data_IF_713505356557
#
_entry.id   IF_713505356557
#
_cell.length_a   1.000
_cell.length_b   1.000
_cell.length_c   1.000
_cell.angle_alpha   90.00
_cell.angle_beta   90.00
_cell.angle_gamma   90.00
#
_symmetry.space_group_name_H-M   'P 1'
#
loop_
_entity.id
_entity.type
_entity.pdbx_description
1 polymer ?
#
# COMPACT_ATOMS: atom_id res chain seq x y z
N UNK A 1 4.25 4.25 6.77
CA UNK A 1 4.09 5.26 7.85
C UNK A 1 2.33 6.27 7.20
N UNK A 2 1.85 5.25 6.56
CA UNK A 2 -0.05 5.14 6.06
C UNK A 2 -0.89 4.30 6.39
N UNK A 3 -2.08 4.92 5.81
CA UNK A 3 -3.10 3.85 5.74
C UNK A 3 -3.51 2.76 4.47
N UNK A 4 -2.48 2.04 4.36
CA UNK A 4 -2.66 1.29 3.25
C UNK A 4 -4.54 0.61 2.87
N UNK A 5 -4.77 0.98 1.45
CA UNK A 5 -5.93 0.30 1.35
C UNK A 5 -6.17 -1.36 1.28
N UNK A 6 -6.61 -2.21 1.38
CA UNK A 6 -6.78 -3.80 1.78
C UNK A 6 -6.38 -4.12 0.43
N UNK A 7 -5.94 -4.33 -0.49
CA UNK A 7 -5.61 -4.65 -1.67
C UNK A 7 -3.98 -4.20 -1.63
N UNK A 8 -3.70 -3.29 -1.33
CA UNK A 8 -2.16 -3.21 -1.49
C UNK A 8 -1.34 -4.47 -0.30
N UNK A 9 -1.64 -4.39 0.52
CA UNK A 9 -1.97 -5.57 1.43
C UNK A 9 -1.67 -7.46 1.12
N UNK A 10 -2.78 -7.20 0.18
CA UNK A 10 -2.60 -8.95 -0.73
C UNK A 10 -2.20 -8.72 -1.72
N UNK A 11 -1.55 -7.73 -2.27
CA UNK A 11 -0.88 -7.61 -3.60
C UNK A 11 0.56 -8.02 -2.99
N UNK A 12 1.13 -7.65 -1.81
CA UNK A 12 2.46 -7.70 -1.18
C UNK A 12 2.44 -9.15 -0.68
N UNK A 13 1.37 -9.72 0.46
CA UNK A 13 1.33 -11.10 0.61
C UNK A 13 1.30 -12.15 -0.76
N UNK A 14 0.70 -11.77 -1.57
CA UNK A 14 0.85 -12.91 -2.74
C UNK A 14 2.13 -12.76 -3.08
N UNK A 15 2.87 -12.07 -3.05
CA UNK A 15 4.33 -11.73 -3.91
C UNK A 15 5.35 -12.32 -3.05
N UNK A 16 4.80 -12.17 -1.11
CA UNK A 16 6.08 -12.80 -0.46
C UNK A 16 6.04 -14.66 -0.70
N UNK A 17 7.36 -14.71 -0.38
CA UNK A 17 7.66 -16.17 -0.55
C UNK A 17 7.62 -16.85 1.12
N UNK A 18 7.08 -15.97 1.84
CA UNK A 18 6.96 -16.84 3.20
C UNK A 18 5.15 -16.71 3.42
N UNK A 19 5.03 -17.97 4.04
CA UNK A 19 3.92 -18.63 4.19
C UNK A 19 2.93 -17.71 4.89
N UNK A 20 3.46 -16.50 6.30
CA UNK A 20 3.17 -15.93 6.47
C UNK A 20 3.80 -14.67 6.48
N UNK A 21 2.62 -13.73 6.36
CA UNK A 21 3.18 -11.88 5.88
C UNK A 21 2.00 -11.16 6.57
N UNK A 22 2.66 -9.94 7.18
CA UNK A 22 1.50 -8.94 7.52
C UNK A 22 2.21 -7.86 6.97
N UNK A 23 1.11 -6.91 7.05
CA UNK A 23 1.14 -5.56 6.70
C UNK A 23 0.92 -4.92 7.95
N UNK A 24 1.61 -3.85 8.33
CA UNK A 24 1.31 -2.96 9.78
C UNK A 24 1.39 -1.43 9.11
N UNK A 25 0.42 -0.85 8.99
CA UNK A 25 -0.11 0.46 8.61
C UNK A 25 0.13 1.31 9.86
N UNK A 26 0.72 2.84 9.78
CA UNK A 26 0.83 3.55 10.95
C UNK A 26 2.27 3.04 11.51
N UNK A 27 3.36 2.76 10.78
CA UNK A 27 4.82 2.45 11.01
C UNK A 27 5.83 3.53 10.78
N UNK A 28 6.73 4.04 11.99
CA UNK A 28 7.55 4.86 11.59
C UNK A 28 7.16 6.52 10.62
N UNK A 29 6.16 6.78 11.23
CA UNK A 29 5.30 8.04 10.73
C UNK A 29 3.84 8.32 10.53
N UNK A 30 3.24 8.56 9.76
CA UNK A 30 2.38 8.83 9.50
C UNK A 30 1.95 9.72 7.85
N UNK A 31 1.16 9.67 7.59
CA UNK A 31 1.19 10.15 6.01
C UNK A 31 -0.19 9.74 5.00
N UNK A 32 -1.24 9.72 5.80
CA UNK A 32 -2.72 9.90 5.80
C UNK A 32 -2.60 8.58 4.62
N UNK A 33 -4.12 8.67 4.10
CA UNK A 33 -4.54 7.15 3.79
C UNK A 33 -3.68 6.80 2.17
N UNK A 34 -3.29 5.57 1.94
CA UNK A 34 -2.68 5.20 0.84
C UNK A 34 -3.60 4.26 -0.05
N UNK A 35 -4.24 5.09 -1.02
CA UNK A 35 -5.19 4.15 -1.42
C UNK A 35 -4.57 3.62 -3.25
N UNK A 36 -5.37 2.88 -3.56
CA UNK A 36 -4.49 2.07 -4.88
C UNK A 36 -4.69 3.46 -5.95
N UNK A 37 -3.82 2.89 -6.97
CA UNK A 37 -3.62 3.37 -8.00
C UNK A 37 -5.01 3.76 -8.99
N UNK A 38 -5.87 2.69 -8.72
CA UNK A 38 -7.34 2.86 -9.59
C UNK A 38 -8.03 3.29 -8.64
N UNK A 39 -8.03 3.20 -7.18
CA UNK A 39 -9.04 4.31 -6.01
C UNK A 39 -8.76 5.44 -6.30
N UNK A 40 -7.13 5.66 -6.73
CA UNK A 40 -7.26 7.43 -6.36
C UNK A 40 -7.60 7.90 -8.23
N UNK A 41 -8.17 7.25 -8.84
CA UNK A 41 -9.10 7.40 -10.26
C UNK A 41 -10.46 7.71 -9.60
N UNK A 42 -11.16 7.43 -8.66
CA UNK A 42 -12.40 7.36 -8.15
C UNK A 42 -13.25 8.68 -8.16
N UNK A 43 -14.58 8.36 -9.17
CA UNK A 43 -15.06 8.77 -9.03
C UNK A 43 -16.65 9.29 -8.48
N UNK A 44 -16.09 8.92 -7.15
CA UNK A 44 -17.37 8.88 -6.09
C UNK A 44 -16.69 9.68 -4.44
N UNK A 45 -15.88 9.93 -4.40
CA UNK A 45 -15.53 10.71 -3.65
C UNK A 45 -15.14 10.25 -1.98
N UNK A 46 -14.84 9.04 -2.08
CA UNK A 46 -14.19 8.50 -0.82
C UNK A 46 -13.45 9.30 -0.39
N UNK A 47 -13.50 8.95 1.07
CA UNK A 47 -12.22 9.87 2.07
C UNK A 47 -11.35 9.18 2.15
N UNK A 48 -10.70 7.87 1.99
CA UNK A 48 -9.76 7.23 1.50
C UNK A 48 -8.96 7.51 0.36
N UNK A 49 -9.63 8.10 -0.50
CA UNK A 49 -9.60 8.24 -2.21
C UNK A 49 -9.30 10.01 -2.18
N UNK A 50 -9.54 10.60 -1.12
CA UNK A 50 -9.46 12.01 -1.45
C UNK A 50 -8.63 12.52 -0.28
N UNK A 51 -8.73 12.13 1.00
CA UNK A 51 -7.21 12.62 1.88
C UNK A 51 -5.85 11.93 1.62
N UNK A 52 -5.61 11.55 0.23
CA UNK A 52 -4.22 11.00 -0.25
C UNK A 52 -3.12 12.24 -0.63
N UNK A 53 -2.16 12.06 0.20
CA UNK A 53 -0.90 12.61 -0.38
C UNK A 53 0.15 12.25 -1.36
N UNK A 54 -0.85 10.79 -1.91
CA UNK A 54 0.44 10.12 -2.72
C UNK A 54 0.03 10.26 -4.26
N UNK A 55 0.78 10.25 -4.93
CA UNK A 55 0.74 9.78 -6.50
C UNK A 55 0.27 8.58 -6.44
N UNK A 56 -0.11 8.44 -7.99
CA UNK A 56 -0.42 6.85 -8.07
C UNK A 56 0.05 5.96 -8.10
N UNK A 57 1.56 6.20 -8.58
CA UNK A 57 2.86 5.44 -8.69
C UNK A 57 3.35 4.97 -7.75
N UNK A 58 3.07 5.54 -6.26
CA UNK A 58 3.33 4.80 -4.87
C UNK A 58 3.22 3.22 -5.15
N UNK A 59 1.74 3.11 -4.79
CA UNK A 59 1.67 1.60 -5.23
C UNK A 59 2.64 0.85 -5.50
N UNK A 60 2.98 0.85 -7.17
CA UNK A 60 4.02 -0.39 -7.49
C UNK A 60 5.27 0.46 -6.77
N UNK A 61 5.30 1.56 -6.32
CA UNK A 61 7.20 1.31 -5.99
C UNK A 61 6.76 0.67 -4.61
N UNK A 62 5.70 0.74 -3.58
CA UNK A 62 5.68 0.42 -2.48
C UNK A 62 5.74 -1.32 -2.32
N UNK A 63 5.09 -1.53 -3.29
CA UNK A 63 4.72 -3.17 -3.41
C UNK A 63 6.14 -3.73 -4.29
N UNK A 64 6.55 -2.93 -4.57
CA UNK A 64 7.82 -3.57 -5.37
C UNK A 64 9.02 -4.10 -4.63
N UNK A 65 9.15 -2.80 -3.85
CA UNK A 65 10.43 -2.72 -2.62
C UNK A 65 10.16 -3.69 -1.61
N UNK A 66 8.89 -3.77 -1.16
CA UNK A 66 8.40 -4.34 -0.05
C UNK A 66 9.13 -6.17 -0.72
N UNK A 67 8.41 -6.56 -1.37
CA UNK A 67 8.52 -8.17 -2.61
C UNK A 67 10.16 -8.23 -2.24
N UNK A 68 11.21 -6.75 -3.16
CA UNK A 68 12.34 -7.23 -2.85
C UNK A 68 13.22 -7.45 -1.54
N UNK A 69 12.61 -6.92 -0.49
CA UNK A 69 12.97 -6.73 0.66
C UNK A 69 12.52 -8.32 1.13
N UNK A 70 11.43 -8.88 0.89
CA UNK A 70 10.66 -9.81 1.54
C UNK A 70 11.39 -11.56 0.73
N UNK A 71 12.10 -11.04 -0.17
CA UNK A 71 12.89 -12.29 -0.55
C UNK A 71 14.12 -12.48 -0.03
N UNK A 72 14.99 -11.13 0.32
CA UNK A 72 16.03 -11.10 0.97
C UNK A 72 16.29 -11.67 2.85
N UNK A 73 14.69 -12.11 3.39
CA UNK A 73 14.53 -12.50 4.67
C UNK A 73 14.53 -13.63 4.66
#
# INVERSE_FOLDING_TARGET
PGEPSVQVGLNIKKRSPHPFTFVAGYTNGYIYYAPTAEQLKNPGCAQEDCDCLLAPQWQEIFESAAAEMLKKL
#
